data_IF_097320118196
#
_entry.id   IF_097320118196
#
_cell.length_a   1.000
_cell.length_b   1.000
_cell.length_c   1.000
_cell.angle_alpha   90.00
_cell.angle_beta   90.00
_cell.angle_gamma   90.00
#
_symmetry.space_group_name_H-M   'P 1'
#
loop_
_entity.id
_entity.type
_entity.pdbx_description
1 polymer ?
#
# COMPACT_ATOMS: atom_id res chain seq x y z
N UNK A 1 55.94 8.90 -0.02
CA UNK A 1 54.74 7.96 1.02
C UNK A 1 53.44 8.27 1.38
N UNK A 2 53.33 10.08 1.53
CA UNK A 2 52.78 10.85 2.14
C UNK A 2 50.94 10.95 1.18
N UNK A 3 51.27 10.61 -0.18
CA UNK A 3 50.11 10.32 -1.49
C UNK A 3 49.26 9.23 -1.12
N UNK A 4 49.78 7.94 -0.48
CA UNK A 4 49.24 6.92 -0.98
C UNK A 4 48.10 6.45 0.57
N UNK A 5 49.13 7.25 1.67
CA UNK A 5 47.89 7.02 3.27
C UNK A 5 46.53 8.22 2.60
N UNK A 6 46.67 8.95 2.04
CA UNK A 6 45.83 10.40 1.75
C UNK A 6 44.56 9.98 0.55
N UNK A 7 45.05 8.91 -0.28
CA UNK A 7 43.85 8.32 -0.56
C UNK A 7 43.44 7.14 -0.47
N UNK A 8 43.88 6.24 0.94
CA UNK A 8 43.14 5.57 1.76
C UNK A 8 42.66 6.59 2.74
N UNK A 9 42.99 7.18 2.72
CA UNK A 9 41.84 8.50 4.12
C UNK A 9 40.41 8.69 3.21
N UNK A 10 40.93 9.04 2.17
CA UNK A 10 39.40 9.51 0.93
C UNK A 10 38.47 8.60 1.24
N UNK A 11 39.32 7.19 0.64
CA UNK A 11 38.48 6.38 0.51
C UNK A 11 37.56 5.82 1.65
N UNK A 12 38.44 5.39 2.83
CA UNK A 12 37.99 5.65 3.91
C UNK A 12 37.02 6.48 4.28
N UNK A 13 36.87 7.85 4.26
CA UNK A 13 36.08 8.63 4.41
C UNK A 13 34.77 8.58 3.53
N UNK A 14 34.96 8.11 2.47
CA UNK A 14 33.87 7.99 0.86
C UNK A 14 32.86 6.95 1.63
N UNK A 15 33.85 5.52 1.92
CA UNK A 15 33.49 4.33 2.52
C UNK A 15 32.59 5.04 3.64
N UNK A 16 33.40 5.39 4.92
CA UNK A 16 32.16 5.73 6.48
C UNK A 16 31.34 6.73 5.84
N UNK A 17 31.15 7.65 4.67
CA UNK A 17 30.32 8.51 4.55
C UNK A 17 29.08 7.94 4.21
N UNK A 18 29.60 6.81 2.78
CA UNK A 18 28.70 6.29 2.33
C UNK A 18 27.89 4.88 3.35
N UNK A 19 28.46 4.66 3.99
CA UNK A 19 27.48 4.09 5.04
C UNK A 19 27.28 4.44 6.22
N UNK A 20 26.84 6.19 6.24
CA UNK A 20 25.96 6.44 7.18
C UNK A 20 25.12 7.64 6.35
N UNK A 21 24.65 6.89 4.81
CA UNK A 21 23.50 7.44 4.53
C UNK A 21 22.19 6.31 4.86
N UNK A 22 21.58 6.99 6.35
CA UNK A 22 21.25 6.53 6.96
C UNK A 22 20.03 5.60 6.58
N UNK A 23 19.55 4.24 6.83
CA UNK A 23 18.36 3.92 6.19
C UNK A 23 16.86 4.92 6.25
N UNK A 24 16.99 5.85 7.26
CA UNK A 24 16.03 6.66 6.83
C UNK A 24 16.06 7.73 5.97
N UNK A 25 17.37 8.64 5.20
CA UNK A 25 17.65 8.81 4.16
C UNK A 25 16.47 8.21 2.75
N UNK A 26 17.34 6.79 2.69
CA UNK A 26 16.68 5.67 1.69
C UNK A 26 15.40 5.70 1.77
N UNK A 27 14.63 5.37 2.82
CA UNK A 27 13.37 5.52 3.41
C UNK A 27 12.90 6.86 2.91
N UNK A 28 13.01 8.16 3.07
CA UNK A 28 12.47 9.17 2.54
C UNK A 28 12.80 9.40 1.15
N UNK A 29 13.86 9.10 0.16
CA UNK A 29 13.93 9.20 -1.09
C UNK A 29 12.75 7.94 -1.74
N UNK A 30 12.17 6.67 -1.18
CA UNK A 30 11.80 5.98 -1.73
C UNK A 30 10.13 6.84 -1.06
N UNK A 31 9.95 7.42 0.01
CA UNK A 31 8.61 8.00 -0.08
C UNK A 31 7.79 7.46 1.73
N UNK A 32 8.97 6.95 1.94
CA UNK A 32 8.50 6.32 3.08
C UNK A 32 8.73 7.72 4.03
N UNK A 33 7.49 7.99 4.93
CA UNK A 33 7.56 8.77 6.02
C UNK A 33 7.00 8.11 7.41
N UNK A 34 8.05 8.96 8.44
CA UNK A 34 7.51 8.44 9.79
C UNK A 34 6.12 9.08 10.35
N UNK A 35 4.89 8.38 10.71
CA UNK A 35 3.79 9.57 11.34
C UNK A 35 3.79 9.28 13.04
N UNK A 36 4.25 10.09 13.51
CA UNK A 36 4.36 10.47 15.00
C UNK A 36 2.94 10.09 15.66
N UNK A 37 2.34 11.04 14.80
CA UNK A 37 0.94 11.35 15.71
C UNK A 37 0.04 11.78 14.09
N UNK A 38 -1.33 11.29 14.24
CA UNK A 38 -2.50 11.24 13.47
C UNK A 38 -2.70 12.77 13.35
N UNK A 39 -2.75 13.28 12.30
CA UNK A 39 -2.56 14.70 11.81
C UNK A 39 -4.42 15.01 11.29
N UNK A 40 -5.49 15.46 11.40
CA UNK A 40 -6.79 15.33 10.72
C UNK A 40 -6.08 16.02 9.64
N UNK A 41 -6.00 17.62 9.37
CA UNK A 41 -5.30 18.30 8.35
C UNK A 41 -4.96 17.45 7.50
N UNK A 42 -3.45 16.54 7.57
CA UNK A 42 -2.45 16.17 6.36
C UNK A 42 -3.92 15.03 6.03
N UNK A 43 -4.10 13.99 6.31
CA UNK A 43 -5.08 13.60 5.94
C UNK A 43 -5.96 13.99 5.44
N UNK A 44 -6.52 15.11 5.36
CA UNK A 44 -8.12 15.64 4.74
C UNK A 44 -7.16 15.97 3.38
N UNK A 45 -5.86 16.65 3.42
CA UNK A 45 -5.08 16.93 2.43
C UNK A 45 -4.66 16.01 1.14
N UNK A 46 -4.45 15.23 2.01
CA UNK A 46 -4.09 13.65 1.44
C UNK A 46 -4.95 13.51 0.59
N UNK A 47 -6.25 13.14 1.52
CA UNK A 47 -7.50 12.75 0.30
C UNK A 47 -8.30 13.39 -0.43
N UNK A 48 -7.92 14.68 -0.39
CA UNK A 48 -8.41 15.15 -1.82
C UNK A 48 -7.28 15.51 -2.49
N UNK A 49 -6.25 14.89 -2.45
CA UNK A 49 -5.44 14.40 -3.57
C UNK A 49 -5.70 13.35 -4.34
N UNK A 50 -6.34 12.29 -3.48
CA UNK A 50 -6.38 10.97 -3.86
C UNK A 50 -7.89 11.66 -4.39
N UNK A 51 -8.71 11.60 -4.16
CA UNK A 51 -10.28 11.84 -4.95
C UNK A 51 -9.79 12.50 -5.87
N UNK A 52 -8.70 14.06 -6.26
CA UNK A 52 -8.66 14.52 -7.93
C UNK A 52 -7.53 13.08 -8.78
N UNK A 53 -7.13 11.95 -8.12
CA UNK A 53 -6.82 11.19 -9.04
C UNK A 53 -7.56 9.68 -8.88
N UNK A 54 -8.45 9.80 -8.41
CA UNK A 54 -9.28 9.03 -8.31
C UNK A 54 -10.79 9.19 -9.15
N UNK A 55 -10.92 8.82 -10.20
CA UNK A 55 -12.15 9.85 -10.49
C UNK A 55 -13.58 9.03 -10.38
N UNK A 56 -13.68 8.13 -10.06
CA UNK A 56 -15.23 7.42 -9.59
C UNK A 56 -15.71 7.28 -8.29
N UNK A 57 -16.65 7.07 -8.12
CA UNK A 57 -17.37 7.36 -6.82
C UNK A 57 -16.65 6.23 -5.61
N UNK A 58 -15.93 6.79 -4.98
CA UNK A 58 -15.48 5.68 -3.80
C UNK A 58 -16.15 6.19 -2.03
N UNK A 59 -16.24 5.11 -1.30
CA UNK A 59 -16.23 5.41 0.29
C UNK A 59 -14.73 5.56 0.86
N UNK A 60 -14.83 6.29 1.70
CA UNK A 60 -13.47 6.71 2.46
C UNK A 60 -13.76 6.64 3.72
N UNK A 61 -12.79 5.73 4.75
CA UNK A 61 -12.87 5.33 5.66
C UNK A 61 -11.62 5.62 6.63
N UNK A 62 -11.77 5.87 7.90
CA UNK A 62 -10.23 5.81 8.84
C UNK A 62 -10.69 5.03 9.60
N UNK A 63 -9.56 4.02 9.91
CA UNK A 63 -9.24 2.66 10.35
C UNK A 63 -8.65 3.40 12.18
N UNK A 64 -9.62 2.73 13.00
CA UNK A 64 -9.26 2.19 13.79
C UNK A 64 -7.67 1.43 14.37
N UNK A 65 -6.75 1.32 15.42
CA UNK A 65 -6.03 0.47 15.49
C UNK A 65 -6.37 -0.93 15.96
N UNK A 66 -7.83 -0.76 17.18
CA UNK A 66 -8.46 -1.41 17.28
C UNK A 66 -9.34 -2.96 16.03
N UNK A 67 -9.70 -1.76 15.02
CA UNK A 67 -10.02 -2.33 13.61
C UNK A 67 -8.85 -3.05 12.89
N UNK A 68 -8.13 -2.36 12.69
CA UNK A 68 -6.76 -3.08 11.70
C UNK A 68 -6.42 -4.37 12.66
N UNK A 69 -6.14 -4.59 13.78
CA UNK A 69 -5.83 -5.15 14.78
C UNK A 69 -6.87 -6.65 14.25
N UNK A 70 -8.33 -6.23 14.31
CA UNK A 70 -9.36 -7.49 14.22
C UNK A 70 -9.41 -7.89 12.59
N UNK A 71 -9.29 -6.83 11.81
CA UNK A 71 -9.12 -6.87 10.65
C UNK A 71 -7.97 -8.08 10.08
N UNK A 72 -6.74 -8.36 10.60
CA UNK A 72 -5.49 -8.47 10.43
C UNK A 72 -5.96 -10.18 10.58
N UNK A 73 -6.60 -10.36 12.23
CA UNK A 73 -7.19 -11.50 12.93
C UNK A 73 -8.10 -12.51 12.13
N UNK A 74 -8.17 -12.00 11.56
CA UNK A 74 -9.51 -12.66 10.23
C UNK A 74 -8.55 -13.84 9.34
N UNK A 75 -7.32 -13.88 9.14
CA UNK A 75 -6.49 -14.73 8.85
C UNK A 75 -5.63 -15.39 10.14
N UNK A 76 -5.33 -16.94 9.70
CA UNK A 76 -4.20 -17.20 10.20
C UNK A 76 -2.97 -16.63 10.75
N UNK A 77 -2.57 -16.80 11.57
CA UNK A 77 -1.40 -15.89 12.37
C UNK A 77 -0.07 -15.77 11.82
N UNK A 78 0.45 -16.70 10.67
CA UNK A 78 1.86 -16.88 10.01
C UNK A 78 1.39 -16.40 8.64
N UNK A 79 -0.28 -16.08 8.10
CA UNK A 79 -0.48 -15.22 7.28
C UNK A 79 -0.88 -13.31 7.59
N UNK A 80 -1.05 -13.63 8.63
CA UNK A 80 -1.37 -12.08 9.13
C UNK A 80 -0.63 -10.65 8.15
N UNK A 81 0.77 -11.18 8.47
CA UNK A 81 1.98 -10.26 7.68
C UNK A 81 1.48 -9.86 6.65
N UNK A 82 0.26 -10.46 5.30
CA UNK A 82 0.04 -9.81 4.27
C UNK A 82 -0.97 -8.71 4.39
N UNK A 83 -1.46 -8.81 5.57
CA UNK A 83 -2.99 -7.80 6.43
C UNK A 83 -2.55 -6.88 6.80
N UNK A 84 -0.74 -6.69 7.31
CA UNK A 84 -0.76 -5.68 8.35
C UNK A 84 0.61 -4.85 7.81
N UNK A 85 0.52 -4.74 5.82
CA UNK A 85 0.93 -3.68 5.50
C UNK A 85 0.02 -2.56 5.05
N UNK A 86 0.79 -1.08 5.04
CA UNK A 86 0.44 -0.17 4.98
C UNK A 86 -0.06 0.25 3.60
N UNK A 87 0.19 -0.62 2.59
CA UNK A 87 -0.46 -0.39 1.36
C UNK A 87 -1.13 -1.84 0.76
N UNK A 88 -2.52 -2.09 0.71
CA UNK A 88 -3.25 -3.67 0.16
C UNK A 88 -3.95 -2.90 -0.65
N UNK A 89 -4.08 -3.99 -1.94
CA UNK A 89 -5.10 -3.96 -2.94
C UNK A 89 -5.68 -5.19 -2.81
N UNK A 90 -7.45 -5.29 -2.44
CA UNK A 90 -8.01 -6.52 -2.23
C UNK A 90 -8.97 -6.40 -3.06
N UNK A 91 -9.02 -7.17 -4.54
CA UNK A 91 -10.53 -7.31 -5.27
C UNK A 91 -11.03 -8.52 -4.91
N UNK A 92 -12.61 -8.33 -4.58
CA UNK A 92 -13.39 -9.06 -4.51
C UNK A 92 -14.28 -9.33 -5.59
N UNK A 93 -14.71 -10.51 -5.67
CA UNK A 93 -16.09 -10.57 -6.73
C UNK A 93 -17.25 -10.94 -5.64
N UNK A 94 -18.39 -10.87 -5.65
CA UNK A 94 -19.31 -11.00 -4.64
C UNK A 94 -18.93 -10.92 -3.27
N UNK A 95 -18.66 -12.18 -2.44
CA UNK A 95 -18.06 -11.87 -1.19
C UNK A 95 -16.40 -12.89 -1.21
N UNK A 96 -16.04 -13.18 -2.37
CA UNK A 96 -14.91 -14.07 -2.42
C UNK A 96 -13.35 -13.43 -2.62
N UNK A 97 -12.58 -12.97 -1.72
CA UNK A 97 -11.51 -12.82 -3.02
C UNK A 97 -10.95 -13.43 -3.60
N UNK A 98 -10.52 -12.84 -4.55
CA UNK A 98 -10.00 -12.97 -6.11
C UNK A 98 -8.77 -12.52 -6.33
N UNK A 99 -8.13 -11.58 -6.08
CA UNK A 99 -7.06 -10.78 -5.58
C UNK A 99 -6.50 -10.43 -4.90
N UNK A 100 -5.07 -10.66 -4.37
CA UNK A 100 -4.90 -9.60 -3.42
C UNK A 100 -3.51 -8.67 -3.91
N UNK A 101 -3.05 -7.64 -3.29
CA UNK A 101 -1.36 -7.05 -3.56
C UNK A 101 -1.56 -6.50 -2.40
N UNK A 102 -0.31 -6.97 -2.05
CA UNK A 102 0.39 -6.00 -0.13
C UNK A 102 1.71 -5.52 -0.86
N UNK A 103 1.71 -4.18 -0.62
CA UNK A 103 3.17 -3.46 -0.69
C UNK A 103 4.51 -4.52 -0.60
N UNK A 104 4.53 -5.73 -0.01
CA UNK A 104 5.40 -6.51 0.54
C UNK A 104 6.07 -7.36 -0.45
N UNK A 105 4.83 -7.42 -1.39
CA UNK A 105 5.17 -8.67 -2.64
C UNK A 105 5.49 -7.65 -3.95
N UNK A 106 5.58 -6.20 -4.01
CA UNK A 106 5.81 -5.11 -5.39
C UNK A 106 7.55 -5.04 -4.95
N UNK A 107 8.47 -5.39 -5.89
CA UNK A 107 9.56 -4.27 -5.65
C UNK A 107 9.40 -3.17 -6.02
N UNK A 108 10.78 -2.57 -5.76
CA UNK A 108 10.93 -1.02 -5.98
C UNK A 108 10.87 -0.74 -7.01
N UNK A 109 10.81 -0.16 -8.27
CA UNK A 109 11.56 0.38 -9.50
C UNK A 109 12.59 1.90 -9.27
N UNK A 110 13.45 0.91 -9.44
CA UNK A 110 15.02 1.95 -9.00
C UNK A 110 15.19 3.11 -9.94
N UNK A 111 14.03 3.62 -10.94
CA UNK A 111 13.99 4.38 -11.94
C UNK A 111 13.54 5.72 -11.38
N UNK A 112 12.18 5.00 -10.81
CA UNK A 112 10.81 6.09 -9.98
C UNK A 112 11.13 6.18 -8.87
N UNK A 113 11.56 5.21 -8.33
CA UNK A 113 11.59 5.32 -6.72
C UNK A 113 10.30 4.67 -6.25
N UNK A 114 9.31 3.91 -7.33
CA UNK A 114 8.15 3.80 -6.81
C UNK A 114 8.01 2.34 -6.72
N UNK A 115 6.60 1.78 -6.01
CA UNK A 115 6.43 0.26 -6.16
C UNK A 115 6.15 -0.11 -7.79
N UNK A 116 6.75 -1.00 -8.05
CA UNK A 116 5.93 -1.93 -9.38
C UNK A 116 4.81 -2.43 -9.30
N UNK A 117 3.64 -1.79 -9.23
CA UNK A 117 2.46 -3.07 -8.74
C UNK A 117 2.22 -4.20 -9.88
N UNK A 118 2.48 -3.74 -11.58
CA UNK A 118 2.19 -4.35 -12.41
C UNK A 118 3.62 -5.01 -12.72
N UNK A 119 4.44 -5.56 -11.84
CA UNK A 119 5.54 -6.92 -12.09
C UNK A 119 4.60 -7.77 -12.84
N UNK A 120 5.42 -9.10 -13.47
CA UNK A 120 4.82 -9.70 -13.75
C UNK A 120 3.75 -9.50 -14.51
N UNK A 121 3.57 -8.41 -15.49
CA UNK A 121 1.73 -8.19 -15.67
C UNK A 121 0.72 -8.58 -14.98
N UNK A 122 0.77 -8.66 -14.15
CA UNK A 122 0.09 -9.07 -13.02
C UNK A 122 -1.49 -7.97 -13.27
N UNK A 123 -1.58 -6.87 -13.94
CA UNK A 123 -2.27 -5.86 -13.56
C UNK A 123 -2.69 -5.89 -15.30
N UNK A 124 -2.65 -6.37 -16.30
CA UNK A 124 -3.19 -6.85 -17.81
C UNK A 124 -4.39 -7.17 -17.96
N UNK A 125 -5.06 -7.86 -16.83
CA UNK A 125 -6.41 -8.47 -17.07
C UNK A 125 -7.22 -7.96 -15.64
N UNK A 126 -8.51 -8.03 -15.66
CA UNK A 126 -9.58 -7.38 -14.97
C UNK A 126 -10.57 -9.09 -14.51
N UNK A 127 -10.37 -9.03 -12.85
CA UNK A 127 -9.19 -8.42 -11.82
C UNK A 127 -8.23 -9.19 -12.00
N UNK A 128 -6.71 -8.39 -11.67
CA UNK A 128 -5.96 -8.38 -11.65
C UNK A 128 -5.17 -10.12 -10.77
N UNK A 129 -4.24 -10.42 -11.34
CA UNK A 129 -3.68 -11.90 -11.24
C UNK A 129 -2.73 -11.21 -9.52
N UNK A 130 -3.22 -12.13 -8.57
CA UNK A 130 -2.69 -12.60 -7.20
C UNK A 130 -1.05 -12.28 -7.00
N UNK A 131 -0.95 -10.83 -6.19
CA UNK A 131 0.45 -11.15 -6.09
C UNK A 131 1.04 -12.39 -4.61
N UNK A 132 0.28 -13.14 -4.09
CA UNK A 132 0.37 -13.93 -3.35
C UNK A 132 -0.35 -15.35 -3.56
N UNK A 133 -0.35 -16.16 -2.47
CA UNK A 133 -1.61 -17.06 -2.25
C UNK A 133 -3.06 -16.53 -1.64
N UNK A 134 -3.75 -17.46 -2.33
CA UNK A 134 -5.30 -16.65 -1.62
C UNK A 134 -5.46 -16.87 -0.39
N UNK A 135 -5.97 -15.60 0.09
CA UNK A 135 -6.19 -15.48 1.70
C UNK A 135 -7.85 -16.23 1.60
N UNK A 136 -8.59 -16.78 2.90
CA UNK A 136 -9.96 -17.37 2.58
C UNK A 136 -10.40 -16.24 3.91
N UNK A 137 -10.22 -14.92 2.82
CA UNK A 137 -11.04 -13.56 4.18
C UNK A 137 -12.39 -13.35 2.83
N UNK A 138 -13.62 -13.05 3.61
CA UNK A 138 -14.93 -13.14 3.26
C UNK A 138 -15.13 -11.15 3.05
N UNK A 139 -15.63 -10.57 1.75
CA UNK A 139 -15.74 -9.47 2.37
C UNK A 139 -16.61 -9.02 2.96
N UNK A 140 -17.49 -9.56 3.52
CA UNK A 140 -18.81 -9.70 4.96
C UNK A 140 -17.72 -8.98 5.99
N UNK A 141 -16.82 -10.20 6.41
CA UNK A 141 -16.08 -10.32 7.40
C UNK A 141 -15.11 -8.88 7.51
N UNK A 142 -14.51 -8.21 6.65
CA UNK A 142 -14.22 -6.65 6.35
C UNK A 142 -15.21 -5.70 6.60
N UNK A 143 -16.71 -5.67 5.88
CA UNK A 143 -17.79 -5.37 6.25
C UNK A 143 -17.67 -5.10 7.51
N UNK A 144 -17.85 -6.20 7.79
CA UNK A 144 -18.33 -5.69 9.35
C UNK A 144 -17.30 -5.52 10.69
N UNK A 145 -16.10 -5.35 10.58
CA UNK A 145 -15.20 -4.60 11.02
C UNK A 145 -14.99 -3.08 11.12
N UNK A 146 -15.40 -2.63 10.05
CA UNK A 146 -15.43 -1.36 9.20
C UNK A 146 -16.41 -0.60 9.28
N UNK A 147 -17.86 -1.34 9.51
CA UNK A 147 -19.06 -0.73 9.27
C UNK A 147 -19.91 -0.26 8.06
N UNK A 148 -19.24 -0.49 6.53
CA UNK A 148 -19.09 -0.36 5.73
C UNK A 148 -20.43 -1.03 4.98
N UNK A 149 -21.11 -0.58 3.77
CA UNK A 149 -21.89 -1.46 3.02
C UNK A 149 -21.49 -1.08 1.27
N UNK A 150 -21.96 -2.04 0.90
CA UNK A 150 -22.16 -1.98 -0.66
C UNK A 150 -23.32 -1.47 -1.05
N UNK A 151 -23.43 -0.41 -2.32
CA UNK A 151 -24.53 -0.68 -3.04
C UNK A 151 -25.16 -1.74 -3.65
N UNK A 152 -24.03 -2.21 -4.40
CA UNK A 152 -24.98 -3.30 -5.38
C UNK A 152 -23.53 -4.59 -5.31
N UNK A 153 -24.61 -5.49 -4.79
CA UNK A 153 -24.32 -7.22 -4.36
C UNK A 153 -23.29 -8.16 -5.73
N UNK A 154 -23.72 -7.12 -7.13
CA UNK A 154 -22.98 -8.10 -8.29
C UNK A 154 -21.61 -7.32 -8.76
N UNK A 155 -21.52 -6.43 -8.09
CA UNK A 155 -20.18 -5.06 -8.76
C UNK A 155 -19.52 -5.88 -7.80
N UNK A 156 -18.15 -6.16 -8.24
CA UNK A 156 -16.69 -6.14 -8.22
C UNK A 156 -16.05 -5.34 -7.26
N UNK A 157 -15.51 -5.56 -5.82
CA UNK A 157 -15.32 -4.41 -5.19
C UNK A 157 -13.68 -4.66 -4.66
N UNK A 158 -12.92 -3.62 -5.01
CA UNK A 158 -11.75 -3.17 -4.16
C UNK A 158 -11.72 -2.59 -3.06
N UNK A 159 -10.92 -2.83 -2.30
CA UNK A 159 -10.60 -2.48 -0.93
C UNK A 159 -9.12 -1.97 -0.99
N UNK A 160 -8.94 -0.80 -0.58
CA UNK A 160 -7.52 0.06 -0.99
C UNK A 160 -7.59 0.54 0.71
N UNK A 161 -6.29 -0.58 1.14
CA UNK A 161 -5.78 -0.05 2.58
C UNK A 161 -5.11 1.09 1.87
N UNK A 162 -4.78 1.87 3.07
CA UNK A 162 -3.53 3.02 2.57
C UNK A 162 -2.87 3.88 4.21
N UNK A 163 -1.88 4.38 3.74
CA UNK A 163 -1.14 5.28 5.19
C UNK A 163 -0.84 6.40 4.06
N UNK A 164 -0.72 7.44 4.90
CA UNK A 164 0.02 8.69 4.12
C UNK A 164 1.94 8.45 4.62
N UNK A 165 2.53 7.32 5.39
CA UNK A 165 3.12 7.11 5.80
C UNK A 165 4.19 6.77 4.09
N UNK A 166 3.46 6.15 3.31
CA UNK A 166 3.39 5.73 1.81
C UNK A 166 3.48 6.37 0.71
N UNK A 167 2.57 7.91 1.04
CA UNK A 167 1.68 8.43 -0.03
C UNK A 167 1.72 8.13 -1.37
N UNK A 168 3.79 8.60 -1.99
CA UNK A 168 3.92 8.66 -3.09
C UNK A 168 3.68 7.14 -3.70
N UNK A 169 3.92 6.37 -2.86
CA UNK A 169 3.69 4.15 -3.24
C UNK A 169 1.84 4.35 -3.40
N UNK A 170 1.03 4.97 -2.66
CA UNK A 170 -0.51 4.83 -2.94
C UNK A 170 -0.24 5.41 -3.96
N UNK A 171 -0.27 6.52 -4.60
CA UNK A 171 -0.53 7.24 -5.62
C UNK A 171 -0.08 6.22 -6.96
N UNK A 172 1.31 5.46 -7.15
CA UNK A 172 1.41 4.18 -8.12
C UNK A 172 0.84 3.41 -8.13
N UNK A 173 0.04 2.96 -6.89
CA UNK A 173 -0.76 1.76 -6.50
C UNK A 173 -1.77 1.94 -7.66
N UNK A 174 -2.87 3.46 -6.92
CA UNK A 174 -3.85 4.09 -7.91
C UNK A 174 -4.07 4.15 -9.19
N UNK A 175 -2.63 4.82 -9.54
CA UNK A 175 -2.40 4.44 -11.04
C UNK A 175 -2.13 3.42 -12.13
N UNK A 176 -2.02 2.28 -11.45
CA UNK A 176 -2.01 1.12 -11.42
C UNK A 176 -3.53 0.35 -11.47
N UNK A 177 -4.56 0.07 -10.29
CA UNK A 177 -5.68 0.21 -10.52
C UNK A 177 -6.45 0.85 -11.38
N UNK A 178 -6.25 2.42 -11.88
CA UNK A 178 -7.23 2.66 -12.63
C UNK A 178 -6.78 2.13 -14.00
N UNK A 179 -5.71 1.81 -14.21
CA UNK A 179 -5.35 1.03 -15.80
C UNK A 179 -5.85 -0.13 -15.86
N UNK A 180 -5.36 -1.15 -14.60
CA UNK A 180 -6.73 -2.38 -15.08
C UNK A 180 -7.76 -2.23 -15.29
N UNK A 181 -8.08 -1.07 -14.55
CA UNK A 181 -9.66 -1.27 -14.66
C UNK A 181 -10.54 -0.19 -16.27
N UNK A 182 -9.38 0.12 -16.47
CA UNK A 182 -9.76 0.54 -18.48
C UNK A 182 -9.65 -0.86 -19.29
N UNK A 183 -8.99 -1.77 -18.88
CA UNK A 183 -8.67 -2.59 -19.66
C UNK A 183 -10.03 -3.49 -19.74
N UNK A 184 -10.75 -3.38 -18.32
CA UNK A 184 -12.27 -4.19 -18.17
C UNK A 184 -13.67 -3.84 -19.58
N UNK A 185 -13.30 -2.55 -20.39
CA UNK A 185 -13.83 -1.77 -21.60
C UNK A 185 -15.22 -1.23 -20.42
N UNK A 186 -14.59 -1.29 -19.31
CA UNK A 186 -15.75 -0.35 -18.42
C UNK A 186 -17.27 -1.36 -18.41
N UNK A 187 -17.38 -2.56 -18.90
CA UNK A 187 -18.23 -3.59 -18.56
C UNK A 187 -18.70 -4.25 -17.02
N UNK A 188 -17.52 -4.10 -16.77
CA UNK A 188 -17.20 -4.12 -14.99
C UNK A 188 -17.13 -3.30 -14.23
N UNK A 189 -18.37 -3.56 -13.78
CA UNK A 189 -18.08 -2.30 -12.13
C UNK A 189 -17.48 -2.50 -11.13
N UNK A 190 -16.93 -2.18 -10.48
CA UNK A 190 -16.29 -1.96 -9.82
C UNK A 190 -16.61 -0.42 -8.62
N UNK A 191 -16.53 -0.93 -7.40
CA UNK A 191 -17.02 -0.51 -6.01
C UNK A 191 -15.80 -0.77 -5.33
N UNK A 192 -15.45 0.67 -5.07
CA UNK A 192 -13.97 0.99 -4.22
C UNK A 192 -14.18 1.58 -3.21
N UNK A 193 -13.52 1.31 -2.20
CA UNK A 193 -13.46 1.78 -0.41
C UNK A 193 -12.09 1.58 0.38
N UNK A 194 -11.80 2.93 0.09
CA UNK A 194 -10.89 3.64 0.84
C UNK A 194 -10.50 3.40 2.10
N UNK A 195 -10.25 2.87 2.96
CA UNK A 195 -9.51 2.35 4.38
C UNK A 195 -7.71 3.16 4.33
N UNK A 196 -8.22 4.51 5.36
CA UNK A 196 -6.74 4.76 5.83
C UNK A 196 -6.62 4.19 7.15
N UNK A 197 -5.55 3.62 7.16
CA UNK A 197 -4.71 2.93 8.19
C UNK A 197 -3.59 3.00 9.10
N UNK A 198 -3.49 4.69 9.10
CA UNK A 198 -2.57 5.65 9.62
C UNK A 198 -2.27 5.22 11.40
N UNK A 199 -3.60 5.06 11.92
CA UNK A 199 -3.07 4.84 13.48
C UNK A 199 -2.67 3.58 13.43
N UNK A 200 -2.96 2.45 12.81
CA UNK A 200 -2.26 1.11 13.36
C UNK A 200 -0.42 1.37 13.16
N UNK A 201 0.17 2.33 12.68
CA UNK A 201 1.37 2.55 12.20
C UNK A 201 1.86 3.91 13.45
N UNK A 202 1.01 4.53 13.95
CA UNK A 202 1.92 5.81 14.80
C UNK A 202 2.97 5.46 15.71
N UNK A 203 4.04 6.36 15.58
CA UNK A 203 5.28 6.09 16.34
C UNK A 203 6.29 4.63 15.70
N UNK A 204 5.61 4.36 14.43
CA UNK A 204 6.31 3.06 13.65
C UNK A 204 6.86 3.49 12.90
N UNK A 205 8.37 3.21 12.62
CA UNK A 205 9.22 3.15 10.47
C UNK A 205 8.89 1.68 10.52
N UNK A 206 8.02 1.04 10.22
CA UNK A 206 7.47 -0.28 9.62
C UNK A 206 8.78 -0.90 8.75
N UNK A 207 9.84 -0.72 9.19
CA UNK A 207 10.97 -2.00 8.60
C UNK A 207 10.81 -3.12 8.48
N UNK A 208 10.30 -3.82 7.46
CA UNK A 208 10.17 -5.22 7.23
C UNK A 208 11.42 -5.98 7.64
N UNK A 209 11.06 -6.52 8.83
CA UNK A 209 12.07 -7.67 9.70
C UNK A 209 11.49 -8.99 8.76
#
# INVERSE_FOLDING_TARGET
MKKRYFILIMIGVIITLGVVFSETIVLRLVGVQELEVFSQKDYEESLVKLKEKYPERAQFLISTQEQFISYSSLVEKDKQYILTKPIQLLYFKEDSLVSIHSSCNVPINYWTWKLDWNIDNRFEQFPPLSSTSTLDIKLKQIQDVYGFRRENTSENTLIVFWSRMMEKQVYGALETVIYNKRLSNKKEKLNTIFINVDHAFLGKIVLDE
#
